data_IF_001321707950
#
_entry.id   IF_001321707950
#
_cell.length_a   1.000
_cell.length_b   1.000
_cell.length_c   1.000
_cell.angle_alpha   90.00
_cell.angle_beta   90.00
_cell.angle_gamma   90.00
#
_symmetry.space_group_name_H-M   'P 1'
#
loop_
_entity.id
_entity.type
_entity.pdbx_description
1 polymer ?
#
# COMPACT_ATOMS: atom_id res chain seq x y z
N UNK A 1 -31.10 18.95 -41.93
CA UNK A 1 -30.11 18.30 -41.19
C UNK A 1 -30.37 18.35 -39.56
N UNK A 2 -31.42 19.10 -39.16
CA UNK A 2 -32.05 18.78 -37.84
C UNK A 2 -32.06 17.45 -37.23
N UNK A 3 -32.95 16.60 -37.78
CA UNK A 3 -33.01 14.98 -37.68
C UNK A 3 -31.60 14.39 -37.10
N UNK A 4 -30.65 14.65 -38.25
CA UNK A 4 -29.05 14.07 -37.58
C UNK A 4 -28.38 14.98 -36.05
N UNK A 5 -28.72 15.66 -36.06
CA UNK A 5 -28.15 16.39 -34.88
C UNK A 5 -28.67 15.53 -33.86
N UNK A 6 -30.14 15.35 -33.45
CA UNK A 6 -30.82 14.67 -32.31
C UNK A 6 -29.75 13.22 -32.06
N UNK A 7 -29.15 12.59 -32.73
CA UNK A 7 -28.77 11.13 -33.39
C UNK A 7 -27.42 11.62 -32.02
N UNK A 8 -27.04 12.24 -32.91
CA UNK A 8 -25.50 12.15 -32.22
C UNK A 8 -24.86 13.03 -31.04
N UNK A 9 -26.09 13.90 -30.67
CA UNK A 9 -26.64 14.41 -28.93
C UNK A 9 -27.06 13.15 -28.30
N UNK A 10 -27.60 11.69 -28.83
CA UNK A 10 -28.37 11.16 -28.08
C UNK A 10 -26.95 9.88 -27.99
N UNK A 11 -26.04 9.85 -28.72
CA UNK A 11 -24.74 8.82 -28.78
C UNK A 11 -23.90 9.95 -27.88
N UNK A 12 -23.71 11.10 -27.37
CA UNK A 12 -22.36 11.58 -26.90
C UNK A 12 -22.90 11.07 -25.48
N UNK A 13 -24.35 10.96 -25.35
CA UNK A 13 -24.78 10.86 -23.65
C UNK A 13 -25.05 9.66 -23.03
N UNK A 14 -24.51 8.31 -24.04
CA UNK A 14 -24.32 7.32 -23.28
C UNK A 14 -22.73 6.49 -23.14
N UNK A 15 -21.78 7.96 -23.50
CA UNK A 15 -20.80 7.44 -23.27
C UNK A 15 -20.55 7.90 -21.46
N UNK A 16 -21.28 9.18 -21.20
CA UNK A 16 -21.08 9.46 -19.29
C UNK A 16 -21.47 8.30 -18.19
N UNK A 17 -22.40 7.02 -18.51
CA UNK A 17 -22.91 6.00 -17.87
C UNK A 17 -21.80 5.07 -17.09
N UNK A 18 -20.20 5.01 -17.59
CA UNK A 18 -19.48 4.68 -16.64
C UNK A 18 -19.55 4.49 -15.28
N UNK A 19 -20.42 4.05 -14.44
CA UNK A 19 -20.31 4.37 -12.85
C UNK A 19 -18.91 3.32 -12.64
N UNK A 20 -18.12 3.78 -11.99
CA UNK A 20 -17.23 2.36 -11.03
C UNK A 20 -18.65 1.15 -10.18
N UNK A 21 -18.35 0.43 -10.19
CA UNK A 21 -19.18 -0.74 -9.74
C UNK A 21 -18.25 -1.13 -7.96
N UNK A 22 -18.86 0.20 -7.06
CA UNK A 22 -17.93 0.24 -5.87
C UNK A 22 -19.19 -0.26 -4.72
N UNK A 23 -18.46 -1.44 -3.96
CA UNK A 23 -19.32 -1.44 -2.55
C UNK A 23 -18.96 -0.94 -1.57
N UNK A 24 -18.99 0.18 -0.72
CA UNK A 24 -18.58 0.41 0.38
C UNK A 24 -19.38 0.02 1.82
N UNK A 25 -19.11 -0.10 2.79
CA UNK A 25 -19.41 -1.07 3.80
C UNK A 25 -19.00 -0.01 5.44
N UNK A 26 -19.95 1.52 5.55
CA UNK A 26 -19.33 2.13 6.38
C UNK A 26 -19.25 1.59 8.26
N UNK A 27 -18.29 1.89 8.87
CA UNK A 27 -18.44 1.30 9.70
C UNK A 27 -19.55 1.90 11.15
N UNK A 28 -20.32 1.10 11.07
CA UNK A 28 -21.64 1.41 11.93
C UNK A 28 -21.16 1.83 13.47
N UNK A 29 -19.73 1.14 14.32
CA UNK A 29 -20.10 1.07 15.78
C UNK A 29 -20.17 2.74 16.03
N UNK A 30 -20.92 2.50 17.23
CA UNK A 30 -21.52 3.91 17.92
C UNK A 30 -20.18 4.81 18.26
N UNK A 31 -18.96 4.26 18.81
CA UNK A 31 -17.56 4.45 18.83
C UNK A 31 -17.45 5.69 17.72
N UNK A 32 -17.91 5.19 16.61
CA UNK A 32 -16.83 5.69 15.65
C UNK A 32 -18.26 6.71 14.99
N UNK A 33 -19.17 7.15 15.32
CA UNK A 33 -20.21 8.02 14.51
C UNK A 33 -19.62 9.30 14.83
N UNK A 34 -18.38 9.62 14.97
CA UNK A 34 -17.63 10.95 14.92
C UNK A 34 -16.99 11.24 13.64
N UNK A 35 -17.11 10.05 12.94
CA UNK A 35 -16.54 10.14 11.16
C UNK A 35 -17.89 9.82 10.33
N UNK A 36 -18.85 10.65 9.61
CA UNK A 36 -19.08 10.19 8.45
C UNK A 36 -18.85 9.84 7.46
N UNK A 37 -18.94 8.87 6.85
CA UNK A 37 -18.83 8.17 5.85
C UNK A 37 -19.30 8.03 4.96
N UNK A 38 -19.42 8.02 3.56
CA UNK A 38 -20.37 8.34 2.23
C UNK A 38 -19.39 7.86 1.04
N UNK A 39 -20.02 7.60 0.38
CA UNK A 39 -19.75 7.73 -1.34
C UNK A 39 -20.51 8.91 -2.08
N UNK A 40 -19.90 9.15 -2.72
CA UNK A 40 -20.37 10.76 -3.65
C UNK A 40 -21.25 10.00 -4.56
N UNK A 41 -22.09 10.64 -5.24
CA UNK A 41 -23.27 10.14 -5.88
C UNK A 41 -22.99 9.57 -7.49
N UNK A 42 -21.87 9.68 -7.83
CA UNK A 42 -21.02 9.22 -8.96
C UNK A 42 -20.34 7.61 -8.42
N UNK A 43 -20.23 7.29 -7.21
CA UNK A 43 -19.26 6.31 -6.22
C UNK A 43 -18.03 6.27 -6.55
N UNK A 44 -17.12 7.54 -7.30
CA UNK A 44 -16.01 7.49 -7.69
C UNK A 44 -15.39 8.43 -6.45
N UNK A 45 -15.64 8.56 -5.29
CA UNK A 45 -14.87 9.21 -4.45
C UNK A 45 -15.76 8.91 -2.90
N UNK A 46 -14.79 8.57 -2.16
CA UNK A 46 -15.22 8.42 -0.43
C UNK A 46 -15.21 9.75 -0.03
N UNK A 47 -16.17 10.01 0.86
CA UNK A 47 -16.55 11.38 1.11
C UNK A 47 -16.33 11.23 3.02
N UNK A 48 -15.24 11.84 3.92
CA UNK A 48 -15.15 11.57 4.63
C UNK A 48 -15.13 13.17 5.86
N UNK A 49 -16.21 13.01 6.72
CA UNK A 49 -16.42 14.49 7.76
C UNK A 49 -16.47 14.03 9.03
N UNK A 50 -16.27 14.67 9.89
CA UNK A 50 -15.94 14.56 10.84
C UNK A 50 -15.71 16.04 11.71
N UNK A 51 -16.35 16.02 13.18
CA UNK A 51 -15.95 17.16 14.12
C UNK A 51 -14.72 17.33 14.42
N UNK A 52 -13.89 16.18 14.40
CA UNK A 52 -12.09 16.23 14.67
C UNK A 52 -11.55 16.05 13.26
N UNK A 53 -10.05 17.06 12.92
CA UNK A 53 -9.43 16.75 12.26
C UNK A 53 -8.63 15.30 11.82
N UNK A 54 -9.25 14.70 10.80
CA UNK A 54 -8.91 13.77 10.23
C UNK A 54 -7.39 13.83 10.08
N UNK A 55 -6.73 13.01 10.63
CA UNK A 55 -5.18 13.05 9.95
C UNK A 55 -4.29 12.41 9.06
N UNK A 56 -5.34 11.12 8.45
CA UNK A 56 -4.05 10.46 8.02
C UNK A 56 -5.70 9.45 7.64
N UNK A 57 -5.80 8.78 6.02
CA UNK A 57 -6.66 7.75 5.79
C UNK A 57 -5.64 6.81 4.78
N UNK A 58 -5.50 5.83 5.28
CA UNK A 58 -5.11 4.34 4.28
C UNK A 58 -5.73 3.66 3.76
N UNK A 59 -5.91 3.65 2.78
CA UNK A 59 -6.34 2.83 1.54
C UNK A 59 -5.74 1.11 1.16
N UNK A 60 -6.00 -0.15 2.16
CA UNK A 60 -4.97 -0.81 1.70
C UNK A 60 -5.61 -2.38 1.69
N UNK A 61 -5.22 -3.42 0.90
CA UNK A 61 -5.22 -4.57 0.57
C UNK A 61 -3.86 -5.53 0.78
N UNK A 62 -3.88 -6.48 0.88
CA UNK A 62 -2.75 -7.71 0.50
C UNK A 62 -1.89 -7.10 -0.39
N UNK A 63 -2.05 -6.46 -1.59
CA UNK A 63 -1.14 -5.89 -2.28
C UNK A 63 -0.90 -4.84 -3.23
N UNK A 64 -2.02 -4.08 -2.12
CA UNK A 64 -2.19 -2.24 -2.44
C UNK A 64 -2.02 -1.67 -0.99
N UNK A 65 -1.14 -0.46 -1.11
CA UNK A 65 -1.28 0.26 0.19
C UNK A 65 -1.19 2.01 -0.46
N UNK A 66 -2.08 2.89 0.15
CA UNK A 66 -2.23 3.89 -0.51
C UNK A 66 -2.70 4.89 0.57
N UNK A 67 -1.51 5.63 1.09
CA UNK A 67 -1.62 6.59 2.84
C UNK A 67 -1.45 8.01 2.54
N UNK A 68 -2.65 8.51 2.56
CA UNK A 68 -3.31 9.89 2.68
C UNK A 68 -3.13 10.84 3.61
N UNK A 69 -2.32 11.58 3.68
CA UNK A 69 -2.09 12.60 4.65
C UNK A 69 -3.37 13.93 3.96
N UNK A 70 -3.78 14.30 5.49
CA UNK A 70 -5.52 15.21 5.24
C UNK A 70 -5.20 16.40 6.01
N UNK A 71 -4.85 16.05 7.00
CA UNK A 71 -5.22 17.37 8.08
C UNK A 71 -6.37 18.14 8.47
N UNK A 72 -7.36 17.57 8.20
CA UNK A 72 -8.84 18.79 7.97
C UNK A 72 -9.53 17.94 8.56
N UNK A 73 -11.04 18.34 8.78
CA UNK A 73 -12.11 17.92 9.16
C UNK A 73 -12.87 17.24 7.98
N UNK A 74 -12.93 17.60 6.99
CA UNK A 74 -13.46 17.29 6.03
C UNK A 74 -12.33 16.65 4.60
N UNK A 75 -12.43 15.79 3.93
CA UNK A 75 -11.91 15.25 2.90
C UNK A 75 -12.75 14.37 1.68
N UNK A 76 -12.07 14.53 0.46
CA UNK A 76 -12.66 13.36 -0.76
C UNK A 76 -11.91 12.60 -1.15
N UNK A 77 -11.97 11.10 -1.27
CA UNK A 77 -10.60 10.03 -1.41
C UNK A 77 -10.93 9.69 -2.74
N UNK A 78 -10.52 10.32 -4.14
CA UNK A 78 -10.06 9.62 -5.31
C UNK A 78 -10.50 8.07 -5.12
N UNK A 79 -11.32 7.28 -6.02
CA UNK A 79 -10.97 5.55 -5.87
C UNK A 79 -11.09 4.75 -7.18
N UNK A 80 -11.22 5.86 -8.32
CA UNK A 80 -10.46 5.91 -9.66
C UNK A 80 -9.40 5.15 -9.95
N UNK A 81 -8.33 5.46 -9.52
CA UNK A 81 -7.16 4.82 -8.96
C UNK A 81 -7.21 3.78 -8.67
N UNK A 82 -8.04 3.03 -7.30
CA UNK A 82 -7.73 1.50 -6.85
C UNK A 82 -8.30 0.63 -8.04
N UNK A 83 -7.35 -0.47 -7.88
CA UNK A 83 -7.72 -1.62 -8.61
C UNK A 83 -8.91 -2.11 -7.88
N UNK A 84 -9.10 -3.17 -9.11
CA UNK A 84 -10.35 -3.86 -8.75
C UNK A 84 -9.74 -5.24 -7.36
N UNK A 85 -10.90 -5.26 -6.76
CA UNK A 85 -10.72 -5.89 -5.32
C UNK A 85 -11.58 -5.49 -3.70
N UNK A 86 -10.83 -6.31 -2.80
CA UNK A 86 -11.55 -6.00 -1.21
C UNK A 86 -10.46 -5.08 -1.36
N UNK A 87 -10.70 -4.18 -0.05
CA UNK A 87 -9.92 -2.89 0.67
C UNK A 87 -10.26 -2.76 1.92
N UNK A 88 -9.29 -2.75 2.64
CA UNK A 88 -9.39 -2.03 4.37
C UNK A 88 -9.21 -0.14 3.86
N UNK A 89 -9.78 0.39 4.84
CA UNK A 89 -10.02 1.78 4.57
C UNK A 89 -9.77 2.17 6.26
N UNK A 90 -8.55 2.65 6.67
CA UNK A 90 -8.08 3.22 8.21
C UNK A 90 -8.21 4.72 7.76
N UNK A 91 -9.05 5.38 8.76
CA UNK A 91 -8.97 6.65 9.08
C UNK A 91 -8.58 6.84 10.40
N UNK A 92 -7.09 7.72 10.83
CA UNK A 92 -7.43 8.34 12.08
C UNK A 92 -7.69 9.53 12.42
N UNK A 93 -8.05 9.71 13.41
CA UNK A 93 -8.71 11.02 13.74
C UNK A 93 -8.53 11.23 15.11
N UNK A 94 -7.79 12.12 15.62
CA UNK A 94 -7.34 12.07 16.97
C UNK A 94 -6.23 10.83 17.47
N UNK A 95 -6.75 10.22 18.50
CA UNK A 95 -6.26 9.01 19.36
C UNK A 95 -7.27 7.75 18.23
N UNK A 96 -8.00 7.89 17.47
CA UNK A 96 -9.19 6.94 17.13
C UNK A 96 -8.43 6.53 15.97
N UNK A 97 -9.05 4.95 15.72
CA UNK A 97 -8.85 4.38 14.26
C UNK A 97 -9.92 4.14 13.88
N UNK A 98 -10.69 4.26 12.89
CA UNK A 98 -12.07 4.00 12.39
C UNK A 98 -11.82 3.12 10.70
N UNK A 99 -12.18 1.75 11.09
CA UNK A 99 -12.20 1.35 9.96
C UNK A 99 -13.09 0.52 8.97
N UNK A 100 -13.28 0.92 7.74
CA UNK A 100 -13.92 0.78 6.91
C UNK A 100 -13.84 -0.64 6.00
N UNK A 101 -14.82 -1.04 5.13
CA UNK A 101 -14.28 -1.96 3.86
C UNK A 101 -15.12 -1.72 2.65
N UNK A 102 -14.01 -1.68 1.56
CA UNK A 102 -14.60 -0.76 0.03
C UNK A 102 -14.59 -2.01 -0.24
N UNK A 103 -15.22 -2.68 -1.35
CA UNK A 103 -14.45 -3.50 -3.08
C UNK A 103 -15.02 -2.67 -3.66
N UNK A 104 -13.90 -2.80 -4.72
CA UNK A 104 -14.14 -2.37 -6.44
C UNK A 104 -14.62 -3.59 -7.38
N UNK A 105 -15.38 -3.74 -7.65
CA UNK A 105 -15.81 -4.92 -8.62
C UNK A 105 -15.49 -4.38 -10.70
N UNK A 106 -14.77 -5.51 -11.19
CA UNK A 106 -14.91 -5.30 -12.39
C UNK A 106 -16.98 -5.16 -12.83
N UNK A 107 -16.90 -4.16 -14.23
CA UNK A 107 -18.06 -4.23 -14.68
C UNK A 107 -18.51 -5.62 -14.98
N UNK A 108 -17.59 -6.65 -15.52
CA UNK A 108 -17.99 -7.96 -15.61
C UNK A 108 -18.44 -9.37 -14.76
N UNK A 109 -18.77 -8.91 -13.10
CA UNK A 109 -18.44 -10.12 -12.27
C UNK A 109 -19.53 -10.21 -11.39
N UNK A 110 -20.56 -10.06 -12.25
CA UNK A 110 -21.98 -10.01 -11.69
C UNK A 110 -21.92 -11.32 -11.50
N UNK A 111 -21.59 -12.10 -11.77
CA UNK A 111 -21.80 -13.84 -11.68
C UNK A 111 -21.32 -15.06 -11.14
N UNK A 112 -21.11 -15.65 -10.21
CA UNK A 112 -20.16 -16.54 -9.62
C UNK A 112 -19.88 -16.34 -8.15
N UNK A 113 -20.67 -16.18 -6.96
CA UNK A 113 -20.41 -16.50 -5.71
C UNK A 113 -20.26 -17.90 -4.99
N UNK A 114 -19.21 -18.36 -4.60
CA UNK A 114 -19.40 -19.89 -4.13
C UNK A 114 -18.07 -20.53 -4.53
N UNK A 115 -17.04 -21.02 -3.76
CA UNK A 115 -16.88 -21.73 -2.40
C UNK A 115 -15.46 -21.72 -2.00
N UNK A 116 -15.38 -21.86 -0.59
CA UNK A 116 -13.81 -21.64 -0.58
C UNK A 116 -13.06 -22.90 0.05
N UNK A 117 -12.01 -23.13 -0.54
CA UNK A 117 -10.71 -24.41 -0.12
C UNK A 117 -9.31 -23.84 -0.09
N UNK A 118 -8.94 -23.71 1.36
CA UNK A 118 -7.71 -23.92 1.77
C UNK A 118 -6.78 -25.38 1.52
N UNK A 119 -5.92 -25.14 0.87
CA UNK A 119 -4.78 -26.24 1.77
C UNK A 119 -3.16 -26.23 1.29
N UNK A 120 -2.44 -25.87 2.55
CA UNK A 120 -1.07 -25.68 2.45
C UNK A 120 -0.31 -27.12 2.60
N UNK A 121 0.86 -27.43 1.78
CA UNK A 121 1.96 -28.11 1.92
C UNK A 121 3.44 -27.73 1.84
N UNK A 122 4.10 -27.67 2.86
CA UNK A 122 5.33 -27.09 3.43
C UNK A 122 6.58 -27.87 2.29
N UNK A 123 7.54 -27.23 1.87
CA UNK A 123 8.71 -27.84 1.55
C UNK A 123 9.95 -26.61 2.42
N UNK A 124 11.15 -27.03 3.04
CA UNK A 124 12.01 -26.82 3.97
C UNK A 124 13.24 -26.04 2.09
N UNK A 125 13.97 -24.93 2.54
CA UNK A 125 14.96 -24.87 2.16
C UNK A 125 16.00 -23.84 2.96
N UNK A 126 17.06 -24.03 3.35
CA UNK A 126 18.00 -23.74 4.35
C UNK A 126 18.91 -22.46 3.71
N UNK A 127 18.95 -22.01 4.59
CA UNK A 127 19.60 -20.25 4.31
C UNK A 127 21.17 -20.67 3.62
N UNK A 128 21.54 -19.64 2.81
CA UNK A 128 22.84 -19.41 1.59
C UNK A 128 22.82 -18.13 1.65
N UNK A 129 23.70 -17.59 2.07
CA UNK A 129 24.54 -16.36 2.11
C UNK A 129 24.94 -15.84 0.46
N UNK A 130 24.45 -14.72 -0.51
CA UNK A 130 25.23 -14.83 -1.76
C UNK A 130 25.00 -13.29 -1.74
N UNK A 131 25.95 -12.84 -2.77
CA UNK A 131 25.88 -11.36 -3.30
C UNK A 131 24.97 -10.70 -4.12
N UNK A 132 25.43 -9.26 -4.21
CA UNK A 132 24.35 -8.25 -4.62
C UNK A 132 24.21 -8.29 -6.11
N UNK A 133 24.72 -8.98 -6.25
CA UNK A 133 24.53 -9.28 -7.98
C UNK A 133 23.60 -9.88 -8.85
N UNK A 134 22.40 -10.25 -8.29
CA UNK A 134 21.02 -10.81 -8.60
C UNK A 134 20.09 -10.89 -7.58
N UNK A 135 19.23 -9.80 -7.72
CA UNK A 135 17.92 -9.71 -7.07
C UNK A 135 17.14 -10.66 -8.53
N UNK A 136 17.04 -11.94 -8.07
CA UNK A 136 16.22 -13.14 -8.96
C UNK A 136 15.63 -12.40 -9.70
N UNK A 137 15.58 -12.73 -11.27
CA UNK A 137 14.45 -12.75 -12.38
C UNK A 137 12.86 -12.94 -11.79
N UNK A 138 12.54 -13.37 -10.73
CA UNK A 138 11.72 -14.23 -10.20
C UNK A 138 10.70 -12.78 -10.34
N UNK A 139 9.67 -12.37 -11.31
CA UNK A 139 8.79 -11.69 -11.56
C UNK A 139 7.51 -11.80 -10.14
N UNK A 140 7.51 -12.57 -9.90
CA UNK A 140 6.30 -12.89 -8.38
C UNK A 140 6.95 -12.95 -7.36
N UNK A 141 8.37 -12.19 -6.94
CA UNK A 141 8.52 -12.53 -5.23
C UNK A 141 8.20 -10.74 -4.78
N UNK A 142 7.97 -10.96 -3.44
CA UNK A 142 7.08 -9.93 -2.76
C UNK A 142 8.19 -9.53 -1.67
N UNK A 143 8.24 -8.56 -1.45
CA UNK A 143 9.37 -8.07 -0.56
C UNK A 143 8.16 -6.85 -0.01
N UNK A 144 8.90 -6.77 1.37
CA UNK A 144 8.58 -6.13 2.55
C UNK A 144 9.77 -4.54 2.67
N UNK A 145 9.29 -3.82 2.51
CA UNK A 145 10.30 -2.84 2.82
C UNK A 145 9.48 -1.45 3.75
N UNK A 146 10.72 -1.07 3.95
CA UNK A 146 10.98 -0.34 5.63
C UNK A 146 11.44 1.03 5.24
N UNK A 147 10.99 2.45 4.73
CA UNK A 147 11.55 3.21 4.83
C UNK A 147 11.70 3.98 5.62
N UNK A 148 12.58 5.24 6.28
CA UNK A 148 12.44 5.75 6.91
C UNK A 148 13.35 7.36 6.46
N UNK A 149 12.74 8.45 6.41
CA UNK A 149 13.22 9.70 5.64
C UNK A 149 13.28 10.07 7.58
N UNK A 150 14.86 10.82 7.34
CA UNK A 150 15.09 11.63 8.42
C UNK A 150 15.95 12.96 7.51
N UNK A 151 15.13 13.96 7.83
CA UNK A 151 15.25 15.61 7.33
C UNK A 151 15.32 16.16 8.63
N UNK A 152 16.05 17.41 8.36
CA UNK A 152 16.17 18.07 10.01
C UNK A 152 15.32 19.10 10.01
N UNK A 153 13.70 18.70 9.09
CA UNK A 153 12.73 18.75 9.73
C UNK A 153 11.38 18.15 10.56
N UNK A 154 12.10 16.73 10.38
CA UNK A 154 11.23 15.78 11.49
C UNK A 154 11.57 14.07 10.24
N UNK A 155 11.33 13.01 10.97
CA UNK A 155 10.97 12.15 10.52
C UNK A 155 9.73 11.23 10.50
N UNK A 156 9.74 10.39 9.04
CA UNK A 156 8.94 10.22 8.60
C UNK A 156 9.34 8.02 8.25
N UNK A 157 8.59 7.22 8.98
CA UNK A 157 8.89 5.95 8.83
C UNK A 157 7.11 5.17 8.06
N UNK A 158 7.75 4.98 6.53
CA UNK A 158 6.61 3.93 6.58
C UNK A 158 6.81 2.61 6.05
N UNK A 159 6.12 1.82 5.33
CA UNK A 159 6.04 0.17 5.54
C UNK A 159 5.14 -0.34 4.38
N UNK A 160 5.86 -1.06 3.32
CA UNK A 160 4.83 -1.48 2.31
C UNK A 160 5.30 -3.04 1.96
N UNK A 161 4.67 -3.51 1.45
CA UNK A 161 4.35 -4.80 0.27
C UNK A 161 4.67 -4.12 -0.91
N UNK A 162 6.04 -4.62 -1.74
CA UNK A 162 6.49 -4.08 -3.08
C UNK A 162 6.84 -5.68 -3.60
N UNK A 163 6.61 -5.17 -5.44
CA UNK A 163 7.49 -6.34 -5.98
C UNK A 163 8.72 -5.34 -6.37
N UNK A 164 9.37 -6.46 -7.44
CA UNK A 164 11.25 -5.81 -7.68
C UNK A 164 11.24 -4.69 -8.38
N UNK A 165 10.33 -4.59 -9.20
CA UNK A 165 10.26 -3.05 -9.97
C UNK A 165 10.22 -1.85 -9.19
N UNK A 166 9.44 -1.60 -7.83
CA UNK A 166 9.16 -0.65 -6.82
C UNK A 166 10.14 -0.51 -6.33
N UNK A 167 10.69 -2.25 -5.49
CA UNK A 167 12.11 -2.21 -4.97
C UNK A 167 13.00 -1.39 -5.99
N UNK A 168 13.61 -1.91 -7.05
CA UNK A 168 14.52 -1.41 -7.71
C UNK A 168 14.08 -0.15 -7.86
N UNK A 169 12.89 0.53 -8.18
CA UNK A 169 12.84 2.42 -8.26
C UNK A 169 13.23 2.56 -6.66
N UNK A 170 13.10 2.38 -5.88
CA UNK A 170 13.65 3.01 -4.09
C UNK A 170 14.76 2.98 -4.20
N UNK A 171 15.50 1.52 -4.32
CA UNK A 171 16.90 1.71 -4.59
C UNK A 171 17.80 2.71 -4.75
N UNK A 172 17.31 2.87 -6.26
CA UNK A 172 17.84 4.17 -7.36
C UNK A 172 17.83 5.51 -6.64
N UNK A 173 16.53 5.99 -5.90
CA UNK A 173 15.97 7.05 -5.39
C UNK A 173 16.78 7.40 -3.93
N UNK A 174 16.80 6.34 -2.91
CA UNK A 174 17.31 5.97 -1.76
C UNK A 174 19.03 6.56 -1.95
N UNK A 175 19.88 5.85 -2.80
CA UNK A 175 21.11 5.87 -3.30
C UNK A 175 21.42 7.16 -3.82
N UNK A 176 20.57 8.36 -4.25
CA UNK A 176 20.31 9.62 -4.10
C UNK A 176 20.09 10.32 -3.32
N UNK A 177 19.41 10.10 -2.18
CA UNK A 177 18.79 10.85 -1.20
C UNK A 177 20.03 10.92 -0.39
N UNK A 178 20.79 9.74 -0.18
CA UNK A 178 21.34 9.73 0.54
C UNK A 178 22.99 10.86 0.46
N UNK A 179 23.40 11.11 -0.74
CA UNK A 179 24.44 11.99 -1.18
C UNK A 179 23.93 13.15 -0.90
N UNK A 180 22.45 13.19 -0.57
CA UNK A 180 22.57 14.82 -0.38
C UNK A 180 22.16 15.16 1.03
N UNK A 181 22.38 16.66 1.66
CA UNK A 181 22.95 16.88 3.07
C UNK A 181 21.86 16.76 3.43
N UNK A 182 20.60 16.40 2.98
CA UNK A 182 19.30 16.64 3.91
C UNK A 182 19.03 14.95 3.97
N UNK A 183 18.95 14.05 2.86
CA UNK A 183 18.72 12.71 2.87
C UNK A 183 20.05 11.93 3.43
N UNK A 184 21.09 12.39 3.57
CA UNK A 184 21.84 11.46 4.16
C UNK A 184 21.76 10.39 5.14
N UNK A 185 20.79 10.82 6.24
CA UNK A 185 20.28 9.69 7.19
C UNK A 185 18.60 9.23 6.92
N UNK A 186 18.18 9.36 5.85
CA UNK A 186 17.42 8.40 4.89
C UNK A 186 17.88 6.71 4.95
N UNK A 187 16.66 5.59 5.18
CA UNK A 187 16.82 4.15 5.41
C UNK A 187 15.74 3.64 4.37
N UNK A 188 16.85 2.70 3.94
CA UNK A 188 15.68 1.43 3.33
C UNK A 188 16.41 0.24 3.71
N UNK A 189 15.35 -0.60 4.30
CA UNK A 189 15.36 -1.98 4.32
C UNK A 189 14.34 -2.47 3.50
N UNK A 190 14.82 -3.66 2.98
CA UNK A 190 14.11 -4.58 1.69
C UNK A 190 14.38 -6.01 2.75
N UNK A 191 13.27 -6.96 2.62
CA UNK A 191 13.40 -7.96 3.38
C UNK A 191 12.64 -8.86 2.32
N UNK A 192 13.30 -10.49 1.67
CA UNK A 192 12.49 -11.02 0.80
C UNK A 192 11.29 -11.83 1.87
N UNK A 193 10.22 -11.96 0.94
CA UNK A 193 9.29 -12.52 1.55
C UNK A 193 8.51 -13.95 0.92
N UNK A 194 8.57 -15.00 1.92
CA UNK A 194 8.22 -16.33 1.08
C UNK A 194 6.95 -16.47 1.70
N UNK A 195 6.42 -16.72 2.34
CA UNK A 195 4.75 -16.33 2.81
C UNK A 195 3.76 -15.00 3.13
N UNK A 196 3.28 -14.10 1.96
CA UNK A 196 2.84 -13.07 2.67
C UNK A 196 1.50 -13.32 3.00
N UNK A 197 0.76 -14.14 2.98
CA UNK A 197 -0.44 -13.78 3.88
C UNK A 197 -0.46 -14.25 5.60
N UNK A 198 1.48 -15.15 6.00
CA UNK A 198 1.42 -16.00 6.81
C UNK A 198 2.29 -14.11 7.96
N UNK A 199 2.84 -14.13 7.02
CA UNK A 199 3.90 -12.41 7.17
C UNK A 199 3.04 -11.34 7.51
N UNK A 200 1.92 -11.34 6.83
CA UNK A 200 0.98 -9.83 6.70
C UNK A 200 -0.28 -10.19 8.13
N UNK A 201 -0.34 -11.26 8.02
CA UNK A 201 -0.76 -12.01 9.30
C UNK A 201 -0.25 -10.79 10.55
N UNK A 202 1.12 -11.73 10.57
CA UNK A 202 1.72 -11.16 12.35
C UNK A 202 2.47 -10.18 12.09
N UNK A 203 2.86 -9.57 10.66
CA UNK A 203 3.24 -8.05 10.67
C UNK A 203 1.93 -7.00 11.34
N UNK A 204 0.65 -7.71 10.76
CA UNK A 204 -0.01 -6.62 11.27
C UNK A 204 -0.76 -6.30 12.82
N UNK A 205 -0.23 -7.55 13.58
CA UNK A 205 -0.38 -7.91 14.91
C UNK A 205 0.68 -7.28 15.48
N UNK A 206 1.47 -7.52 15.41
CA UNK A 206 2.83 -6.34 15.37
C UNK A 206 3.57 -6.20 14.40
N UNK A 207 4.13 -4.81 14.89
CA UNK A 207 4.42 -3.86 13.58
C UNK A 207 6.13 -4.25 13.49
N UNK A 208 6.84 -4.66 14.42
CA UNK A 208 8.06 -4.91 14.88
C UNK A 208 8.03 -6.26 14.66
N UNK A 209 7.27 -7.45 13.80
CA UNK A 209 7.51 -8.48 13.26
C UNK A 209 8.82 -8.92 11.88
N UNK A 210 8.95 -7.76 11.47
CA UNK A 210 9.72 -8.02 10.63
C UNK A 210 11.14 -7.92 11.04
N UNK A 211 11.28 -7.41 12.52
CA UNK A 211 12.38 -7.68 13.33
C UNK A 211 12.83 -8.56 13.67
N UNK A 212 11.52 -9.47 13.67
CA UNK A 212 12.87 -10.92 14.43
C UNK A 212 13.68 -11.93 13.98
N UNK A 213 14.40 -12.49 15.02
CA UNK A 213 15.33 -12.86 14.85
C UNK A 213 15.43 -14.44 13.76
N UNK A 214 14.11 -14.96 14.09
CA UNK A 214 13.61 -15.92 13.49
C UNK A 214 12.73 -16.40 12.94
N UNK A 215 12.13 -16.96 11.16
CA UNK A 215 11.27 -16.88 10.47
C UNK A 215 11.14 -17.74 9.72
N UNK A 216 9.97 -18.31 9.37
CA UNK A 216 10.05 -19.26 7.68
C UNK A 216 8.94 -18.60 7.39
N UNK A 217 8.86 -17.03 6.84
CA UNK A 217 7.86 -16.76 6.18
C UNK A 217 8.33 -15.36 5.38
N UNK A 218 9.32 -14.80 5.75
CA UNK A 218 10.62 -14.05 5.32
C UNK A 218 12.01 -14.48 5.38
N UNK A 219 12.96 -13.81 4.73
CA UNK A 219 14.16 -13.79 5.38
C UNK A 219 14.52 -12.62 5.90
N UNK A 220 15.16 -12.62 7.35
CA UNK A 220 15.23 -12.31 8.90
C UNK A 220 16.32 -11.31 8.04
N UNK A 221 17.52 -11.83 7.18
CA UNK A 221 18.29 -10.38 7.07
C UNK A 221 18.03 -9.91 5.50
N UNK A 222 17.83 -8.49 5.82
CA UNK A 222 17.31 -7.26 4.77
C UNK A 222 18.52 -7.72 3.47
N UNK A 223 17.64 -8.51 2.28
CA UNK A 223 18.55 -8.50 1.29
C UNK A 223 19.05 -7.02 0.46
N UNK A 224 18.49 -6.11 1.20
CA UNK A 224 19.42 -4.48 0.66
C UNK A 224 19.01 -4.02 2.02
N UNK A 225 20.26 -3.09 2.57
CA UNK A 225 20.19 -2.23 3.64
C UNK A 225 21.41 -0.89 3.42
N UNK A 226 20.58 0.08 3.34
CA UNK A 226 21.17 1.33 2.65
C UNK A 226 22.67 1.62 3.84
N UNK A 227 22.28 2.10 4.87
CA UNK A 227 23.36 1.71 5.69
C UNK A 227 24.61 1.05 5.97
N UNK A 228 24.76 0.03 5.56
CA UNK A 228 25.62 -0.93 4.87
C UNK A 228 26.43 -0.75 3.61
N UNK A 229 25.71 -0.30 2.55
CA UNK A 229 26.26 -0.37 1.18
C UNK A 229 27.29 1.47 1.71
N UNK A 230 26.64 2.15 2.42
CA UNK A 230 27.22 3.26 2.87
C UNK A 230 28.37 3.15 3.66
N UNK A 231 28.53 2.12 4.40
CA UNK A 231 29.83 1.88 5.00
C UNK A 231 30.81 1.42 4.29
N UNK A 232 30.56 0.37 3.50
CA UNK A 232 31.23 -0.48 2.94
C UNK A 232 32.08 0.47 1.48
N UNK A 233 31.34 1.96 0.88
CA UNK A 233 32.20 2.74 0.14
C UNK A 233 32.66 3.74 0.60
N UNK A 234 32.79 3.99 2.36
CA UNK A 234 33.85 4.95 3.19
C UNK A 234 35.07 4.08 3.17
N UNK A 235 34.88 2.58 3.26
CA UNK A 235 36.27 2.53 3.14
C UNK A 235 36.72 1.86 1.88
N UNK A 236 36.84 2.37 1.22
CA UNK A 236 37.19 1.86 -0.28
C UNK A 236 38.07 2.96 -0.96
N UNK A 237 37.25 4.66 -0.11
CA UNK A 237 37.67 5.74 -0.18
C UNK A 237 39.15 5.85 0.59
N UNK A 238 39.28 5.48 1.77
CA UNK A 238 40.19 5.62 3.10
C UNK A 238 41.62 4.78 2.92
N UNK A 239 41.86 4.11 2.25
CA UNK A 239 42.59 3.11 1.55
C UNK A 239 43.71 3.49 0.03
#
# INVERSE_FOLDING_TARGET
MIRRFYIIAFTLLSLYSYGQNIIFQPNINHKAQILKQNLNLTQDSLLLESKKTIKQVDIFNNDFLKSITVDSTKTAIALNKLPIGKFIIKARIDRKRIVMYLEKRSHNDKIIASTPKSKTQDTEHTSSTQSISEISKDNNSLYWVVYESNNGFGSHKSMSLKNIEDVNKMITQIKLEVQSKVGKNNKLLVYEIYNRSKFMTKQLRNHNYYKTHKSRFFNVIPIYDSLKETKNKKIKISS
#
